data_IF_736678837720
#
_entry.id   IF_736678837720
#
_cell.length_a   1.000
_cell.length_b   1.000
_cell.length_c   1.000
_cell.angle_alpha   90.00
_cell.angle_beta   90.00
_cell.angle_gamma   90.00
#
_symmetry.space_group_name_H-M   'P 1'
#
loop_
_entity.id
_entity.type
_entity.pdbx_description
1 polymer ?
#
# COMPACT_ATOMS: atom_id res chain seq x y z
N UNK A 1 -62.74 -9.25 5.41
CA UNK A 1 -61.68 -8.78 6.10
C UNK A 1 -61.34 -7.72 6.77
N UNK A 2 -61.14 -7.45 7.67
CA UNK A 2 -61.36 -6.12 8.16
C UNK A 2 -60.04 -5.38 7.60
N UNK A 3 -60.45 -3.89 7.30
CA UNK A 3 -59.51 -3.00 7.23
C UNK A 3 -58.38 -2.76 8.09
N UNK A 4 -58.32 -3.23 9.35
CA UNK A 4 -57.10 -3.00 10.37
C UNK A 4 -56.11 -4.14 9.79
N UNK A 5 -56.51 -5.31 9.17
CA UNK A 5 -55.86 -6.55 8.93
C UNK A 5 -55.06 -5.76 7.96
N UNK A 6 -55.43 -5.16 6.65
CA UNK A 6 -54.33 -4.93 5.61
C UNK A 6 -53.58 -3.93 6.30
N UNK A 7 -54.09 -2.79 7.07
CA UNK A 7 -53.01 -2.17 7.56
C UNK A 7 -52.06 -2.49 8.43
N UNK A 8 -52.12 -3.60 9.55
CA UNK A 8 -50.97 -3.87 9.97
C UNK A 8 -50.48 -4.86 9.03
N UNK A 9 -50.61 -5.80 7.59
CA UNK A 9 -49.96 -6.67 6.86
C UNK A 9 -48.95 -5.59 5.92
N UNK A 10 -49.54 -3.99 5.94
CA UNK A 10 -48.68 -3.37 5.38
C UNK A 10 -47.26 -2.72 6.29
N UNK A 11 -48.25 -2.28 7.40
CA UNK A 11 -46.42 -1.70 8.27
C UNK A 11 -45.44 -2.86 8.61
N UNK A 12 -46.53 -4.32 8.77
CA UNK A 12 -45.20 -5.42 8.78
C UNK A 12 -44.25 -5.43 7.62
N UNK A 13 -45.04 -5.16 6.23
CA UNK A 13 -44.00 -5.28 5.41
C UNK A 13 -42.92 -3.74 4.98
N UNK A 14 -43.48 -2.60 5.61
CA UNK A 14 -42.55 -1.58 6.15
C UNK A 14 -41.41 -1.94 6.90
N UNK A 15 -41.66 -2.33 7.59
CA UNK A 15 -40.43 -2.87 9.01
C UNK A 15 -39.80 -3.76 8.52
N UNK A 16 -39.97 -4.32 7.66
CA UNK A 16 -39.23 -5.40 6.87
C UNK A 16 -37.63 -4.57 5.89
N UNK A 17 -38.19 -2.86 5.79
CA UNK A 17 -37.34 -2.28 4.76
C UNK A 17 -36.16 -1.43 6.38
N UNK A 18 -35.82 -2.01 7.05
CA UNK A 18 -34.62 -1.62 7.67
C UNK A 18 -33.69 -1.68 7.09
N UNK A 19 -33.56 -0.36 5.88
CA UNK A 19 -32.08 -0.55 5.43
C UNK A 19 -31.02 -0.93 6.01
N UNK A 20 -30.59 -2.24 6.14
CA UNK A 20 -29.05 -2.12 6.46
C UNK A 20 -27.90 -1.18 5.45
N UNK A 21 -28.13 0.02 6.32
CA UNK A 21 -27.05 0.74 6.18
C UNK A 21 -25.77 -0.03 6.47
N UNK A 22 -25.12 -1.01 5.99
CA UNK A 22 -23.49 -1.43 6.04
C UNK A 22 -22.67 -0.25 6.08
N UNK A 23 -22.43 0.42 6.73
CA UNK A 23 -21.13 1.42 7.45
C UNK A 23 -20.18 0.27 6.09
N UNK A 24 -19.81 0.34 5.38
CA UNK A 24 -18.70 0.11 4.06
C UNK A 24 -17.37 -0.11 5.30
N UNK A 25 -17.05 -0.79 5.54
CA UNK A 25 -16.37 -1.43 6.78
C UNK A 25 -15.36 -0.43 6.01
N UNK A 26 -14.21 0.36 6.46
CA UNK A 26 -12.80 0.66 5.80
C UNK A 26 -11.95 0.05 6.65
N UNK A 27 -11.52 -0.74 5.66
CA UNK A 27 -10.28 -1.81 5.66
C UNK A 27 -9.51 -1.41 6.15
N UNK A 28 -8.86 -0.36 4.99
CA UNK A 28 -7.84 0.39 4.89
C UNK A 28 -7.63 0.58 6.42
N UNK A 29 -8.26 1.82 6.98
CA UNK A 29 -8.44 2.89 8.06
C UNK A 29 -7.78 1.84 9.19
N UNK A 30 -8.80 0.80 9.27
CA UNK A 30 -9.03 -0.25 10.28
C UNK A 30 -7.02 -0.96 10.23
N UNK A 31 -6.67 -1.16 9.13
CA UNK A 31 -5.50 -1.98 9.06
C UNK A 31 -4.27 -0.97 8.96
N UNK A 32 -4.45 0.26 9.09
CA UNK A 32 -3.38 1.53 9.21
C UNK A 32 -3.67 1.77 10.97
N UNK A 33 -4.16 1.95 11.43
CA UNK A 33 -4.61 1.40 12.76
C UNK A 33 -3.63 0.90 13.71
N UNK A 34 -3.81 -0.92 13.19
CA UNK A 34 -2.95 -1.68 13.45
C UNK A 34 -1.59 -2.06 13.11
N UNK A 35 -1.54 -1.29 12.12
CA UNK A 35 -0.41 -1.12 11.81
C UNK A 35 0.36 -0.12 12.85
N UNK A 36 0.05 0.98 12.83
CA UNK A 36 0.12 2.04 13.81
C UNK A 36 0.46 1.49 15.28
N UNK A 37 -0.43 0.41 15.71
CA UNK A 37 -0.09 -0.15 17.39
C UNK A 37 0.79 -1.45 17.15
N UNK A 38 1.60 -1.75 15.92
CA UNK A 38 2.56 -2.59 15.40
C UNK A 38 2.18 -3.64 15.79
N UNK A 39 0.46 -3.97 15.43
CA UNK A 39 -0.29 -5.65 14.97
C UNK A 39 -0.17 -6.09 13.67
N UNK A 40 0.84 -6.22 13.00
CA UNK A 40 1.24 -6.28 11.80
C UNK A 40 0.82 -7.35 11.53
N UNK A 41 -0.11 -8.58 12.27
CA UNK A 41 -0.65 -9.71 11.41
C UNK A 41 -1.62 -9.25 11.38
N UNK A 42 -2.60 -8.42 12.32
CA UNK A 42 -3.82 -8.06 12.19
C UNK A 42 -4.33 -6.98 10.77
N UNK A 43 -3.47 -6.02 10.83
CA UNK A 43 -2.88 -5.51 9.73
C UNK A 43 -2.82 -5.66 8.71
N UNK A 44 -2.08 -6.67 8.44
CA UNK A 44 -2.29 -7.21 7.02
C UNK A 44 -3.11 -8.54 6.64
N UNK A 45 -4.23 -8.91 7.43
CA UNK A 45 -5.16 -9.24 7.47
C UNK A 45 -6.43 -8.58 6.62
N UNK A 46 -6.44 -7.03 7.16
CA UNK A 46 -6.89 -6.30 6.79
C UNK A 46 -7.10 -5.27 5.57
N UNK A 47 -5.54 -5.20 5.21
CA UNK A 47 -5.14 -4.73 3.99
C UNK A 47 -5.33 -5.66 2.78
N UNK A 48 -5.25 -6.94 3.32
CA UNK A 48 -5.51 -8.25 2.48
C UNK A 48 -7.28 -8.08 1.93
N UNK A 49 -8.00 -8.02 2.96
CA UNK A 49 -9.16 -8.00 3.04
C UNK A 49 -9.92 -6.30 2.28
N UNK A 50 -9.06 -5.67 2.26
CA UNK A 50 -9.24 -4.57 1.51
C UNK A 50 -9.13 -4.41 -0.07
N UNK A 51 -7.87 -5.01 -0.33
CA UNK A 51 -7.63 -5.47 -1.61
C UNK A 51 -8.77 -6.51 -1.90
N UNK A 52 -9.47 -7.34 -1.63
CA UNK A 52 -10.65 -7.97 -1.97
C UNK A 52 -12.12 -7.07 -2.09
N UNK A 53 -11.83 -5.95 -1.64
CA UNK A 53 -12.97 -4.97 -1.97
C UNK A 53 -12.69 -4.08 -2.82
N UNK A 54 -11.76 -3.35 -2.79
CA UNK A 54 -10.97 -2.15 -3.27
C UNK A 54 -9.66 -2.79 -4.33
N UNK A 55 -9.36 -3.30 -5.33
CA UNK A 55 -8.70 -3.83 -5.46
C UNK A 55 -6.96 -3.05 -6.62
N UNK A 56 -7.73 -1.74 -6.34
CA UNK A 56 -7.19 -0.59 -7.17
C UNK A 56 -6.33 0.33 -5.75
N UNK A 57 -6.61 0.03 -4.71
CA UNK A 57 -6.10 0.89 -3.76
C UNK A 57 -4.62 0.63 -3.83
N UNK A 58 -3.61 1.61 -4.22
CA UNK A 58 -2.31 1.06 -4.02
C UNK A 58 -1.84 1.39 -2.57
N UNK A 59 -2.66 2.37 -1.85
CA UNK A 59 -1.92 2.63 -0.27
C UNK A 59 -2.39 0.95 0.37
N UNK A 60 -2.94 -0.23 0.76
CA UNK A 60 -2.87 -1.27 0.99
C UNK A 60 -1.45 -2.57 0.36
N UNK A 61 -1.32 -1.90 -1.25
CA UNK A 61 -0.43 -2.71 -1.35
C UNK A 61 1.03 -2.32 -0.81
N UNK A 62 0.90 -0.69 -0.91
CA UNK A 62 2.25 -0.47 -0.04
C UNK A 62 2.41 -0.50 1.39
N UNK A 63 1.55 -0.63 2.11
CA UNK A 63 1.63 -1.15 3.35
C UNK A 63 2.03 -2.71 3.76
N UNK A 64 1.01 -3.40 2.67
CA UNK A 64 2.00 -5.15 2.90
C UNK A 64 3.33 -5.18 2.25
N UNK A 65 4.04 -4.10 1.65
CA UNK A 65 5.04 -4.27 1.48
C UNK A 65 6.02 -3.82 2.93
N UNK A 66 5.30 -3.09 3.19
CA UNK A 66 5.99 -2.46 4.59
C UNK A 66 6.28 -3.41 5.57
N UNK A 67 5.04 -4.36 5.67
CA UNK A 67 4.83 -5.39 6.53
C UNK A 67 6.08 -6.36 5.98
N UNK A 68 5.80 -6.37 4.67
CA UNK A 68 6.67 -8.11 4.52
C UNK A 68 8.06 -7.40 4.52
N UNK A 69 8.33 -5.94 4.36
CA UNK A 69 9.80 -5.84 4.67
C UNK A 69 10.81 -6.06 6.22
N UNK A 70 9.30 -5.69 7.02
CA UNK A 70 9.59 -6.11 8.78
C UNK A 70 9.71 -7.22 9.02
N UNK A 71 9.02 -8.62 8.05
CA UNK A 71 9.32 -9.64 7.42
C UNK A 71 10.28 -10.32 7.41
N UNK A 72 11.64 -9.78 6.82
CA UNK A 72 12.52 -9.81 5.91
C UNK A 72 12.15 -10.34 5.08
N UNK A 73 10.58 -10.31 4.04
CA UNK A 73 10.28 -11.70 3.34
C UNK A 73 10.22 -10.33 1.57
N UNK A 74 11.46 -10.47 1.43
CA UNK A 74 11.81 -9.48 0.33
C UNK A 74 11.18 -9.80 -1.39
N UNK A 75 10.88 -11.24 -1.60
CA UNK A 75 9.85 -11.54 -2.23
C UNK A 75 8.25 -11.07 -2.62
N UNK A 76 7.43 -11.44 -1.20
CA UNK A 76 6.40 -10.11 -1.51
C UNK A 76 6.71 -8.92 -1.11
N UNK A 77 7.27 -8.70 -0.32
CA UNK A 77 7.61 -7.31 -0.69
C UNK A 77 7.97 -6.51 -1.93
N UNK A 78 9.00 -6.74 -2.59
CA UNK A 78 8.78 -6.82 -4.37
C UNK A 78 8.03 -7.01 -5.02
N UNK A 79 7.19 -7.76 -4.73
CA UNK A 79 5.52 -7.76 -5.66
C UNK A 79 4.25 -7.07 -4.80
N UNK A 80 4.46 -6.33 -3.84
CA UNK A 80 3.66 -5.57 -3.37
C UNK A 80 3.95 -3.93 -3.98
N UNK A 81 5.42 -3.84 -3.86
CA UNK A 81 5.73 -2.32 -4.53
C UNK A 81 5.48 -2.19 -5.74
N UNK A 82 5.50 -3.81 -6.82
CA UNK A 82 5.50 -3.48 -7.91
C UNK A 82 4.03 -3.27 -8.24
N UNK A 83 3.46 -3.90 -7.72
CA UNK A 83 1.76 -3.68 -7.85
C UNK A 83 1.37 -2.02 -7.08
N UNK A 84 1.99 -1.38 -6.39
CA UNK A 84 1.79 -0.20 -5.82
C UNK A 84 2.08 0.90 -6.86
N UNK A 85 3.17 0.38 -7.98
CA UNK A 85 3.81 1.69 -8.16
C UNK A 85 3.11 1.20 -10.07
N UNK A 86 2.55 0.11 -10.32
CA UNK A 86 1.94 -0.06 -11.23
C UNK A 86 0.56 0.71 -10.75
N UNK A 87 -0.23 0.90 -9.82
CA UNK A 87 -1.47 1.41 -9.73
C UNK A 87 -1.20 3.36 -9.79
N UNK A 88 -0.13 3.70 -8.85
CA UNK A 88 0.23 5.10 -8.61
C UNK A 88 1.83 4.87 -9.24
N UNK A 89 2.39 5.35 -10.14
CA UNK A 89 3.71 5.01 -11.05
C UNK A 89 4.33 6.48 -10.68
N UNK A 90 4.13 6.87 -9.59
CA UNK A 90 4.67 8.35 -9.27
C UNK A 90 5.05 8.40 -7.47
N UNK A 91 4.67 6.74 -6.77
CA UNK A 91 4.53 6.76 -5.46
C UNK A 91 5.71 6.81 -4.92
N UNK A 92 6.15 7.98 -4.46
CA UNK A 92 7.44 8.24 -4.05
C UNK A 92 8.39 7.25 -2.85
N UNK A 93 7.02 6.77 -2.20
CA UNK A 93 7.66 6.11 -0.63
C UNK A 93 8.17 4.43 -1.75
N UNK A 94 7.29 3.86 -2.43
CA UNK A 94 7.83 2.64 -3.37
C UNK A 94 8.60 2.49 -4.10
N UNK A 95 9.21 3.61 -4.60
CA UNK A 95 10.24 3.78 -5.49
C UNK A 95 11.39 3.80 -4.61
N UNK A 96 11.29 4.54 -3.61
CA UNK A 96 12.48 4.31 -2.68
C UNK A 96 12.73 2.96 -1.91
N UNK A 97 11.64 2.88 -1.28
CA UNK A 97 12.04 0.84 -0.91
C UNK A 97 12.80 0.27 -2.07
N UNK A 98 12.13 0.10 -3.27
CA UNK A 98 12.60 -0.69 -4.18
C UNK A 98 14.15 0.17 -4.63
N UNK A 99 14.57 0.97 -4.54
CA UNK A 99 16.21 1.88 -4.95
C UNK A 99 16.70 0.86 -3.86
N UNK A 100 16.36 1.00 -2.32
CA UNK A 100 17.34 0.32 -1.26
C UNK A 100 17.05 -1.59 -1.56
N UNK A 101 16.25 -1.58 -1.68
CA UNK A 101 16.20 -3.54 -2.34
C UNK A 101 17.43 -3.75 -3.14
N UNK A 102 17.29 -2.70 -4.00
CA UNK A 102 18.48 -2.97 -5.80
C UNK A 102 19.51 -2.67 -5.41
N UNK A 103 20.07 -1.66 -4.31
CA UNK A 103 21.57 -1.28 -3.50
C UNK A 103 21.63 -2.39 -3.02
N UNK A 104 21.28 -3.26 -2.00
CA UNK A 104 21.36 -4.35 -1.41
C UNK A 104 21.21 -5.72 -2.42
N UNK A 105 21.13 -5.52 -3.16
CA UNK A 105 20.65 -6.56 -4.78
C UNK A 105 22.24 -6.47 -5.38
N UNK A 106 23.00 -5.57 -5.15
CA UNK A 106 23.97 -4.31 -6.44
C UNK A 106 23.51 -4.57 -7.44
N UNK A 107 22.40 -4.47 -7.73
CA UNK A 107 21.75 -4.33 -9.00
C UNK A 107 21.80 -2.49 -9.46
N UNK A 108 22.90 -2.38 -10.24
CA UNK A 108 23.08 -0.88 -10.21
C UNK A 108 22.67 -0.55 -11.13
N UNK A 109 22.58 -0.74 -12.44
CA UNK A 109 21.61 -0.42 -13.27
C UNK A 109 20.27 0.07 -13.66
N UNK A 110 19.30 -1.01 -12.51
CA UNK A 110 18.18 -0.64 -12.06
C UNK A 110 18.19 0.56 -11.00
N UNK A 111 19.33 0.53 -10.46
CA UNK A 111 19.24 1.39 -9.19
C UNK A 111 19.54 2.74 -9.99
N UNK A 112 20.33 3.14 -11.21
CA UNK A 112 20.36 4.24 -11.57
C UNK A 112 18.99 5.29 -12.57
N UNK A 113 18.20 4.09 -12.86
CA UNK A 113 16.97 4.29 -13.67
C UNK A 113 16.36 4.71 -12.51
N UNK A 114 15.79 4.11 -11.61
CA UNK A 114 14.79 3.81 -10.49
C UNK A 114 15.24 6.32 -9.71
N UNK A 115 16.45 6.09 -9.80
CA UNK A 115 16.94 7.13 -9.17
C UNK A 115 16.75 8.44 -9.22
N UNK A 116 16.85 8.13 -10.91
CA UNK A 116 16.81 9.47 -11.94
C UNK A 116 14.86 9.44 -11.77
N UNK A 117 14.39 8.59 -12.17
CA UNK A 117 12.91 9.04 -12.03
C UNK A 117 12.55 9.18 -10.33
N UNK A 118 13.20 8.89 -9.47
CA UNK A 118 12.50 9.43 -8.07
C UNK A 118 12.89 10.60 -7.90
N UNK A 119 14.44 11.52 -8.62
CA UNK A 119 14.58 13.10 -8.62
C UNK A 119 13.40 13.59 -9.22
N UNK A 120 12.61 13.21 -10.54
CA UNK A 120 11.84 13.96 -11.10
C UNK A 120 10.49 13.69 -10.13
N UNK A 121 10.08 12.78 -9.20
CA UNK A 121 8.83 12.56 -8.89
C UNK A 121 8.97 13.01 -7.47
N UNK A 122 9.99 13.07 -6.66
CA UNK A 122 10.00 13.18 -5.39
C UNK A 122 9.49 14.28 -4.91
N UNK A 123 8.84 14.41 -3.44
CA UNK A 123 8.34 15.62 -3.30
C UNK A 123 8.96 15.33 -1.13
N UNK A 124 8.65 14.50 -0.80
CA UNK A 124 8.96 14.60 0.71
C UNK A 124 10.03 13.79 0.93
N UNK A 125 10.45 13.04 0.52
CA UNK A 125 11.53 12.17 0.13
C UNK A 125 13.10 12.72 -0.49
N UNK A 126 12.93 13.87 -1.39
CA UNK A 126 13.92 14.32 -2.09
C UNK A 126 15.17 14.58 -1.53
N UNK A 127 15.23 14.85 -0.02
CA UNK A 127 16.65 14.47 0.79
C UNK A 127 17.27 12.87 0.68
N UNK A 128 16.63 12.22 0.25
CA UNK A 128 17.12 10.76 0.41
C UNK A 128 17.55 10.42 -1.22
N UNK A 129 17.73 11.43 -1.89
CA UNK A 129 18.79 11.03 -3.26
C UNK A 129 20.28 11.62 -2.90
N UNK A 130 20.57 12.28 -1.86
CA UNK A 130 21.75 12.17 -1.34
C UNK A 130 22.76 10.86 -0.82
N UNK A 131 21.79 10.05 -0.36
CA UNK A 131 22.04 8.67 0.27
C UNK A 131 22.11 7.87 -0.91
N UNK A 132 21.44 8.55 -2.12
CA UNK A 132 20.90 7.01 -2.91
C UNK A 132 22.60 7.33 -3.85
N UNK A 133 22.74 8.63 -3.98
CA UNK A 133 23.57 8.76 -4.64
C UNK A 133 25.20 8.38 -4.53
N UNK A 134 25.11 9.04 -2.70
CA UNK A 134 26.60 8.45 -2.42
C UNK A 134 26.56 7.28 -2.01
N UNK A 135 25.41 6.45 -2.01
CA UNK A 135 26.03 4.91 -2.54
C UNK A 135 26.03 4.03 -3.41
N UNK A 136 25.86 4.95 -4.64
CA UNK A 136 26.12 4.96 -5.72
C UNK A 136 27.72 5.07 -6.27
N UNK A 137 28.25 6.20 -5.88
CA UNK A 137 29.61 6.79 -6.11
C UNK A 137 30.56 5.59 -5.29
N UNK A 138 30.01 5.77 -3.92
CA UNK A 138 31.36 4.12 -3.32
C UNK A 138 31.36 2.92 -3.75
N UNK A 139 30.28 3.03 -4.75
CA UNK A 139 30.32 1.49 -5.52
C UNK A 139 30.59 1.27 -7.14
N UNK A 140 30.95 2.68 -7.56
CA UNK A 140 31.64 2.94 -8.96
C UNK A 140 33.38 2.73 -8.39
N UNK A 141 33.86 1.60 -9.15
CA UNK A 141 35.59 1.93 -9.25
C UNK A 141 35.94 3.47 -9.21
N UNK A 142 36.62 3.88 -8.40
CA UNK A 142 37.21 5.13 -8.80
C UNK A 142 38.13 5.51 -9.81
N UNK A 143 37.58 5.71 -11.17
CA UNK A 143 38.35 6.14 -12.34
C UNK A 143 39.69 6.93 -11.71
N UNK A 144 40.86 6.49 -11.12
CA UNK A 144 41.56 6.83 -10.84
C UNK A 144 42.48 6.97 -12.32
N UNK A 145 42.15 8.21 -12.64
CA UNK A 145 43.26 9.08 -13.91
C UNK A 145 44.42 9.24 -13.43
#
# INVERSE_FOLDING_TARGET
>A
MSKKIKFLLIICLFLNFENSIFAVENFFENGLQKYNEKKFKDSKLLFQKNIVFNPKDSKSYLYLAKIYNSEKNVKEEVKNLNTTLLLEPDNEEAIFMLINIKLKKSNYSEVKELSEKFIKICKNLCEKNKSILESLKNLEPKNES
#
